data_IF_665364746664
#
_entry.id   IF_665364746664
#
_cell.length_a   1.000
_cell.length_b   1.000
_cell.length_c   1.000
_cell.angle_alpha   90.00
_cell.angle_beta   90.00
_cell.angle_gamma   90.00
#
_symmetry.space_group_name_H-M   'P 1'
#
loop_
_entity.id
_entity.type
_entity.pdbx_description
1 polymer ?
#
# COMPACT_ATOMS: atom_id res chain seq x y z
N UNK A 1 -3.08 -23.79 10.52
CA UNK A 1 -1.69 -23.58 10.87
C UNK A 1 -1.14 -23.02 12.24
N UNK A 2 -1.61 -22.25 12.84
CA UNK A 2 -1.61 -21.33 14.16
C UNK A 2 -1.64 -22.74 15.17
N UNK A 3 -2.87 -23.82 15.09
CA UNK A 3 -3.38 -24.38 15.83
C UNK A 3 -3.10 -25.90 15.91
N UNK A 4 -2.73 -25.56 14.56
CA UNK A 4 -3.08 -27.31 13.91
C UNK A 4 -1.19 -27.90 13.68
N UNK A 5 -0.81 -26.86 13.39
CA UNK A 5 0.70 -27.14 12.99
C UNK A 5 1.10 -27.78 11.70
N UNK A 6 -0.41 -27.83 10.84
CA UNK A 6 -0.62 -28.19 9.52
C UNK A 6 -1.08 -27.54 8.60
N UNK A 7 -0.88 -27.63 7.76
CA UNK A 7 -1.30 -26.66 6.42
C UNK A 7 -2.22 -26.95 5.87
N UNK A 8 -3.64 -26.48 6.22
CA UNK A 8 -5.07 -26.92 5.46
C UNK A 8 -5.53 -27.11 3.89
N UNK A 9 -4.34 -26.70 3.48
CA UNK A 9 -4.50 -26.93 1.88
C UNK A 9 -3.53 -28.22 1.52
N UNK A 10 -2.41 -28.65 1.58
CA UNK A 10 -1.37 -29.62 1.53
C UNK A 10 -1.36 -30.69 2.51
N UNK A 11 -1.63 -30.61 3.80
CA UNK A 11 -1.39 -31.22 4.85
C UNK A 11 -0.13 -31.47 5.17
N UNK A 12 1.13 -30.22 4.37
CA UNK A 12 2.38 -30.65 4.88
C UNK A 12 2.17 -29.98 6.75
N UNK A 13 3.46 -30.42 7.01
CA UNK A 13 3.90 -30.21 8.53
C UNK A 13 5.11 -28.92 8.20
N UNK A 14 5.49 -28.88 6.94
CA UNK A 14 6.70 -27.26 6.66
C UNK A 14 6.03 -26.35 6.73
N UNK A 15 6.07 -25.54 8.68
CA UNK A 15 5.65 -24.34 8.24
C UNK A 15 6.50 -23.39 9.01
N UNK A 16 6.74 -22.09 8.40
CA UNK A 16 7.15 -20.78 8.60
C UNK A 16 6.49 -19.95 9.71
N UNK A 17 7.17 -19.00 10.64
CA UNK A 17 6.19 -18.50 11.85
C UNK A 17 6.88 -17.24 11.30
N UNK A 18 6.11 -16.11 10.54
CA UNK A 18 6.63 -15.03 10.16
C UNK A 18 6.09 -14.06 11.56
N UNK A 19 7.03 -13.24 12.36
CA UNK A 19 6.40 -12.72 13.81
C UNK A 19 5.95 -11.10 13.04
N UNK A 20 4.73 -11.28 13.49
CA UNK A 20 3.88 -9.10 13.36
C UNK A 20 5.29 -8.25 13.45
N UNK A 21 5.58 -7.38 12.52
CA UNK A 21 6.57 -6.50 13.06
C UNK A 21 5.96 -5.10 12.06
N UNK A 22 6.40 -4.01 12.98
CA UNK A 22 5.85 -2.61 12.53
C UNK A 22 7.18 -2.45 12.23
N UNK A 23 7.27 -2.18 11.13
CA UNK A 23 9.10 -1.29 10.42
C UNK A 23 8.80 -0.02 9.59
N UNK A 24 9.62 0.97 9.51
CA UNK A 24 9.20 2.46 8.81
C UNK A 24 9.22 2.13 7.54
N UNK A 25 8.25 2.90 7.10
CA UNK A 25 7.32 3.72 5.96
C UNK A 25 6.66 2.10 5.18
N UNK A 26 5.92 1.65 6.62
CA UNK A 26 4.62 0.32 6.10
C UNK A 26 5.01 -0.38 5.95
N UNK A 27 6.74 -0.51 6.19
CA UNK A 27 7.11 -2.01 5.89
C UNK A 27 6.98 -2.76 6.92
N UNK A 28 6.34 -4.01 6.83
CA UNK A 28 6.14 -4.43 8.06
C UNK A 28 4.73 -5.81 7.60
N UNK A 29 4.66 -6.93 8.69
CA UNK A 29 3.29 -7.94 8.72
C UNK A 29 2.79 -7.45 9.60
N UNK A 30 1.55 -6.13 8.91
CA UNK A 30 1.05 -5.71 10.30
C UNK A 30 -0.47 -4.57 9.47
N UNK A 31 -0.43 -4.16 10.10
CA UNK A 31 -2.61 -3.32 9.38
C UNK A 31 -2.37 -2.41 9.68
N UNK A 32 -2.45 -0.94 9.09
CA UNK A 32 -2.75 -0.08 9.14
C UNK A 32 -4.29 0.13 9.73
N UNK A 33 -4.57 0.44 10.98
CA UNK A 33 -6.13 0.79 11.45
C UNK A 33 -6.16 2.18 12.17
N UNK A 34 -6.33 2.90 11.50
CA UNK A 34 -7.08 4.62 11.64
C UNK A 34 -5.55 5.44 11.85
N UNK A 35 -5.14 6.05 13.37
CA UNK A 35 -3.96 6.31 13.76
C UNK A 35 -2.74 5.42 13.75
N UNK A 36 -3.18 3.97 13.72
CA UNK A 36 -2.93 3.02 14.53
C UNK A 36 -1.91 2.03 13.79
N UNK A 37 -1.31 1.09 13.98
CA UNK A 37 -0.84 0.04 13.12
C UNK A 37 -1.40 -1.54 14.57
N UNK A 38 -1.45 -2.54 13.85
CA UNK A 38 -1.90 -3.41 14.56
C UNK A 38 -0.60 -4.86 13.88
N UNK A 39 0.17 -5.58 14.85
CA UNK A 39 0.86 -6.36 14.33
C UNK A 39 0.46 -7.88 13.97
N UNK A 40 0.68 -8.35 12.89
CA UNK A 40 -0.12 -9.90 12.30
C UNK A 40 1.21 -10.63 12.17
N UNK A 41 0.70 -11.63 12.72
CA UNK A 41 2.04 -12.71 12.61
C UNK A 41 1.07 -13.82 11.53
N UNK A 42 2.41 -14.08 10.92
CA UNK A 42 1.82 -15.24 9.10
C UNK A 42 2.34 -16.19 9.36
N UNK A 43 2.08 -17.24 9.53
CA UNK A 43 2.44 -18.68 8.89
C UNK A 43 1.91 -19.36 7.26
N UNK A 44 3.11 -19.66 7.05
CA UNK A 44 3.52 -19.75 5.49
C UNK A 44 3.94 -21.21 5.59
N UNK A 45 3.13 -21.93 4.46
CA UNK A 45 3.12 -23.05 4.00
C UNK A 45 4.47 -23.19 3.32
N UNK A 46 5.75 -23.67 3.25
CA UNK A 46 6.93 -23.90 3.03
C UNK A 46 6.69 -24.80 1.76
N UNK A 47 5.48 -25.78 1.30
CA UNK A 47 5.38 -26.57 0.37
C UNK A 47 4.52 -26.57 -0.69
N UNK A 48 3.72 -25.43 0.01
CA UNK A 48 2.70 -25.33 -1.13
C UNK A 48 2.37 -23.34 -0.92
N UNK A 49 2.91 -22.86 -0.52
CA UNK A 49 3.08 -21.07 -0.53
C UNK A 49 1.92 -20.55 0.54
N UNK A 50 0.52 -21.59 0.77
CA UNK A 50 -0.50 -21.05 1.26
C UNK A 50 -0.15 -20.29 2.74
N UNK A 51 -0.61 -18.53 3.17
CA UNK A 51 -0.57 -18.36 4.32
C UNK A 51 -1.77 -18.09 4.73
N UNK A 52 -1.26 -18.57 6.18
CA UNK A 52 -2.63 -17.80 7.58
C UNK A 52 -1.94 -16.60 8.55
N UNK A 53 -2.70 -15.53 8.30
CA UNK A 53 -2.36 -14.71 9.21
C UNK A 53 -2.75 -14.33 10.40
N UNK A 54 -2.92 -14.24 11.83
CA UNK A 54 -3.47 -13.63 12.80
C UNK A 54 -2.99 -12.36 13.75
N UNK A 55 -3.91 -11.79 14.21
CA UNK A 55 -3.59 -11.28 15.41
C UNK A 55 -3.54 -11.75 16.52
N UNK A 56 -2.42 -11.64 17.53
CA UNK A 56 -2.36 -12.47 18.27
C UNK A 56 -2.80 -11.20 19.33
N UNK A 57 -2.58 -10.00 20.03
CA UNK A 57 -3.15 -8.92 20.65
C UNK A 57 -4.80 -9.17 20.63
N UNK A 58 -5.59 -9.61 21.86
CA UNK A 58 -6.85 -9.48 21.83
C UNK A 58 -7.43 -7.73 22.02
N UNK A 59 -6.02 -6.99 21.96
CA UNK A 59 -6.59 -5.71 22.47
C UNK A 59 -6.86 -4.49 20.85
N UNK A 60 -5.78 -5.61 19.93
CA UNK A 60 -5.45 -5.23 18.61
C UNK A 60 -7.02 -5.65 17.80
N UNK A 61 -7.36 -6.68 17.52
CA UNK A 61 -8.46 -7.27 17.06
C UNK A 61 -9.77 -6.46 17.96
N UNK A 62 -9.72 -6.10 18.81
CA UNK A 62 -10.68 -4.86 19.54
C UNK A 62 -10.94 -3.78 18.78
N UNK A 63 -9.44 -3.21 18.47
CA UNK A 63 -9.24 -2.05 17.87
C UNK A 63 -9.39 -1.84 16.36
N UNK A 64 -9.25 -3.29 15.76
CA UNK A 64 -9.63 -3.63 14.34
C UNK A 64 -11.08 -3.26 13.91
N UNK A 65 -11.80 -4.20 14.93
CA UNK A 65 -13.22 -3.90 14.87
C UNK A 65 -13.89 -2.85 15.25
N UNK A 66 -13.32 -1.92 15.49
CA UNK A 66 -14.19 -0.16 15.92
C UNK A 66 -13.76 0.35 14.57
N UNK A 67 -12.66 0.34 13.69
CA UNK A 67 -12.41 0.85 12.40
C UNK A 67 -13.47 -0.05 11.26
N UNK A 68 -13.47 -1.06 11.57
CA UNK A 68 -14.34 -1.66 10.57
C UNK A 68 -15.64 -1.48 10.45
N UNK A 69 -16.43 -0.93 11.60
CA UNK A 69 -17.99 -0.48 11.94
C UNK A 69 -17.77 1.26 11.09
N UNK A 70 -16.39 1.73 11.22
CA UNK A 70 -16.70 3.47 9.97
C UNK A 70 -16.47 2.97 9.21
N UNK A 71 -15.53 1.83 8.19
CA UNK A 71 -16.05 1.37 7.01
C UNK A 71 -17.05 0.91 6.16
N UNK A 72 -18.32 0.61 7.05
CA UNK A 72 -19.58 0.23 6.65
C UNK A 72 -20.22 1.13 6.48
N UNK A 73 -19.69 2.41 7.25
CA UNK A 73 -20.65 3.66 6.55
C UNK A 73 -20.31 4.16 4.99
N UNK A 74 -19.17 3.70 4.59
CA UNK A 74 -18.37 4.12 3.33
C UNK A 74 -19.76 3.57 2.09
N UNK A 75 -20.57 3.81 1.00
CA UNK A 75 -21.58 3.96 0.64
C UNK A 75 -21.13 2.61 -0.55
N UNK A 76 -21.73 1.03 -0.72
CA UNK A 76 -21.14 0.53 -1.55
C UNK A 76 -20.51 1.02 -2.54
N UNK A 77 -19.62 0.77 -3.08
CA UNK A 77 -18.68 1.31 -4.21
C UNK A 77 -19.27 2.50 -5.28
N UNK A 78 -18.98 3.99 -4.65
CA UNK A 78 -18.57 5.25 -5.39
C UNK A 78 -17.83 4.30 -6.22
N UNK A 79 -18.02 3.88 -7.84
CA UNK A 79 -17.13 3.65 -8.99
C UNK A 79 -16.72 4.56 -9.32
N UNK A 80 -15.22 4.41 -9.03
CA UNK A 80 -14.36 5.01 -9.51
C UNK A 80 -14.77 5.69 -11.43
N UNK A 81 -15.58 7.01 -11.44
CA UNK A 81 -15.98 7.81 -12.47
C UNK A 81 -14.80 7.11 -13.66
N UNK A 82 -14.86 6.22 -14.19
CA UNK A 82 -13.94 6.15 -15.74
C UNK A 82 -13.82 7.83 -16.15
N UNK A 83 -12.52 8.40 -15.59
CA UNK A 83 -11.46 9.56 -16.28
C UNK A 83 -12.08 9.46 -18.10
N UNK A 84 -13.03 10.51 -18.35
CA UNK A 84 -13.18 10.76 -19.78
C UNK A 84 -12.13 10.34 -20.43
N UNK A 85 -12.17 9.43 -21.64
CA UNK A 85 -10.98 9.71 -22.31
C UNK A 85 -10.77 10.96 -22.95
N UNK A 86 -9.61 11.92 -23.15
CA UNK A 86 -9.88 13.01 -23.88
C UNK A 86 -9.87 14.29 -23.04
N UNK A 87 -8.52 14.81 -21.92
CA UNK A 87 -8.46 15.90 -21.91
C UNK A 87 -7.49 16.08 -23.21
N UNK A 88 -7.66 16.51 -24.46
CA UNK A 88 -6.50 16.54 -25.52
C UNK A 88 -5.69 17.83 -24.42
N UNK A 89 -4.26 17.43 -24.71
CA UNK A 89 -3.26 18.42 -24.10
C UNK A 89 -3.44 19.53 -24.87
N UNK A 90 -3.74 20.63 -24.80
CA UNK A 90 -3.30 21.86 -25.27
C UNK A 90 -2.23 21.93 -25.52
N UNK A 91 -1.84 21.46 -27.05
CA UNK A 91 -0.25 22.01 -26.92
C UNK A 91 -0.52 23.33 -27.72
N UNK A 92 -0.17 23.97 -26.39
CA UNK A 92 0.02 26.11 -26.32
C UNK A 92 1.39 25.57 -27.72
N UNK A 93 0.99 26.15 -28.86
CA UNK A 93 2.13 25.73 -29.60
C UNK A 93 2.92 27.35 -29.62
N UNK A 94 4.16 27.30 -28.78
CA UNK A 94 5.10 29.01 -28.46
C UNK A 94 4.96 29.16 -29.38
N UNK A 95 5.04 30.38 -30.03
CA UNK A 95 5.34 31.12 -30.98
C UNK A 95 6.52 31.51 -31.54
N UNK A 96 7.02 30.77 -32.55
CA UNK A 96 8.33 31.19 -32.66
C UNK A 96 8.87 32.66 -33.00
N UNK A 97 10.42 32.59 -32.93
CA UNK A 97 10.81 33.98 -32.90
C UNK A 97 11.00 34.75 -31.20
N UNK A 98 12.20 35.02 -30.88
CA UNK A 98 12.80 35.98 -30.41
C UNK A 98 14.19 35.26 -30.94
N UNK A 99 14.98 36.03 -31.44
CA UNK A 99 16.46 35.87 -32.46
C UNK A 99 17.18 36.38 -31.47
N UNK A 100 18.16 35.75 -31.40
CA UNK A 100 19.18 35.85 -30.79
C UNK A 100 20.30 36.88 -31.66
N UNK A 101 20.41 37.90 -32.02
CA UNK A 101 21.78 38.66 -32.09
C UNK A 101 21.25 39.98 -31.14
N UNK A 102 22.51 40.47 -30.43
CA UNK A 102 24.17 40.45 -30.91
C UNK A 102 25.10 40.19 -29.79
N UNK A 103 26.45 39.73 -29.80
CA UNK A 103 27.07 39.92 -30.36
C UNK A 103 28.09 41.16 -28.84
N UNK A 104 29.24 40.63 -28.64
CA UNK A 104 30.05 41.06 -28.06
C UNK A 104 30.47 42.48 -27.26
N UNK A 105 30.78 43.20 -26.73
CA UNK A 105 31.63 44.03 -26.30
C UNK A 105 32.09 44.34 -24.74
N UNK A 106 32.98 44.70 -24.17
CA UNK A 106 34.00 44.92 -23.10
C UNK A 106 33.53 45.72 -21.86
N UNK A 107 34.72 45.83 -21.65
CA UNK A 107 34.66 46.56 -19.52
C UNK A 107 34.91 47.81 -19.15
N UNK A 108 35.24 47.66 -18.01
CA UNK A 108 34.98 49.23 -17.37
C UNK A 108 34.11 49.26 -16.30
N UNK A 109 34.32 49.66 -15.13
CA UNK A 109 35.03 50.07 -14.58
C UNK A 109 35.59 49.36 -13.02
#
# INVERSE_FOLDING_TARGET
>A
MKNTHTCPKCSSQEIMCIEGRTGGYGGGNDIHVGFGTVKVTRYLCGSCGFSEEWIDAPEDLHSSKKNTALLKQQPPNQALHPTPPGSARASLRLPARLIWTFGSWRAAI
#
